data_IF_186895761025
#
_entry.id   IF_186895761025
#
_cell.length_a   1.000
_cell.length_b   1.000
_cell.length_c   1.000
_cell.angle_alpha   90.00
_cell.angle_beta   90.00
_cell.angle_gamma   90.00
#
_symmetry.space_group_name_H-M   'P 1'
#
loop_
_entity.id
_entity.type
_entity.pdbx_description
1 polymer ?
#
# COMPACT_ATOMS: atom_id res chain seq x y z
N UNK A 1 -3.40 4.59 14.03
CA UNK A 1 -2.95 3.35 12.72
C UNK A 1 -4.57 3.06 13.12
N UNK A 2 -5.17 2.99 11.37
CA UNK A 2 -6.19 2.78 11.02
C UNK A 2 -6.24 1.17 10.71
N UNK A 3 -7.06 0.31 11.35
CA UNK A 3 -7.46 -1.03 10.65
C UNK A 3 -8.90 -1.11 9.83
N UNK A 4 -8.63 -1.03 8.58
CA UNK A 4 -10.06 -1.42 8.00
C UNK A 4 -10.45 -2.96 7.08
N UNK A 5 -11.37 -3.93 8.18
CA UNK A 5 -11.30 -4.65 7.53
C UNK A 5 -12.30 -4.82 6.38
N UNK A 6 -11.86 -5.64 5.35
CA UNK A 6 -12.54 -5.79 4.00
C UNK A 6 -12.56 -7.09 3.23
N UNK A 7 -13.96 -7.53 3.04
CA UNK A 7 -13.86 -8.74 2.27
C UNK A 7 -13.27 -8.95 0.67
N UNK A 8 -12.62 -9.70 0.75
CA UNK A 8 -12.09 -9.76 -1.17
C UNK A 8 -12.38 -11.12 -1.56
N UNK A 9 -13.05 -11.42 -2.56
CA UNK A 9 -13.46 -12.19 -3.49
C UNK A 9 -12.19 -12.20 -4.46
N UNK A 10 -11.15 -13.29 -3.81
CA UNK A 10 -10.01 -13.32 -4.82
C UNK A 10 -10.34 -13.76 -6.15
N UNK A 11 -9.69 -12.97 -7.11
CA UNK A 11 -9.21 -13.15 -8.22
C UNK A 11 -7.80 -13.35 -8.82
N UNK A 12 -6.88 -13.49 -8.39
CA UNK A 12 -5.37 -13.19 -8.38
C UNK A 12 -4.38 -13.61 -7.22
N UNK A 13 -4.43 -15.06 -6.84
CA UNK A 13 -3.92 -15.07 -5.61
C UNK A 13 -4.03 -14.69 -4.53
N UNK A 14 -3.33 -14.86 -3.39
CA UNK A 14 -3.69 -15.60 -1.96
C UNK A 14 -3.63 -13.75 -0.90
N UNK A 15 -3.05 -12.94 -1.86
CA UNK A 15 -2.96 -11.32 -1.33
C UNK A 15 -3.37 -10.11 -2.52
N UNK A 16 -3.77 -11.01 -3.71
CA UNK A 16 -3.68 -9.84 -4.66
C UNK A 16 -4.70 -8.86 -5.08
N UNK A 17 -5.54 -8.97 -4.91
CA UNK A 17 -6.89 -8.45 -5.08
C UNK A 17 -6.98 -7.19 -3.74
N UNK A 18 -6.59 -7.95 -2.62
CA UNK A 18 -6.42 -7.38 -1.47
C UNK A 18 -5.42 -6.30 -1.39
N UNK A 19 -4.50 -6.42 -2.19
CA UNK A 19 -3.22 -5.20 -2.53
C UNK A 19 -3.97 -4.31 -3.73
N UNK A 20 -4.22 -4.94 -4.67
CA UNK A 20 -5.32 -3.75 -5.50
C UNK A 20 -6.24 -3.14 -4.98
N UNK A 21 -7.31 -3.59 -4.23
CA UNK A 21 -8.22 -2.61 -3.01
C UNK A 21 -7.46 -1.13 -2.09
N UNK A 22 -6.42 -2.08 -1.77
CA UNK A 22 -5.70 -1.27 -0.56
C UNK A 22 -5.00 -0.19 -1.52
N UNK A 23 -4.48 -0.38 -2.59
CA UNK A 23 -3.83 0.74 -3.30
C UNK A 23 -4.78 1.76 -3.96
N UNK A 24 -5.96 1.52 -4.74
CA UNK A 24 -7.07 2.18 -4.76
C UNK A 24 -7.55 3.11 -3.52
N UNK A 25 -7.73 2.44 -2.22
CA UNK A 25 -8.13 3.23 -1.73
C UNK A 25 -6.92 4.52 -0.94
N UNK A 26 -6.03 3.90 -0.86
CA UNK A 26 -4.84 4.93 -0.28
C UNK A 26 -4.69 5.95 -1.59
N UNK A 27 -4.57 5.64 -2.77
CA UNK A 27 -4.82 6.74 -3.80
C UNK A 27 -5.86 7.96 -3.75
N UNK A 28 -7.13 6.85 -3.15
CA UNK A 28 -8.03 7.60 -3.18
C UNK A 28 -8.26 9.21 -1.93
N UNK A 29 -7.44 8.36 -0.90
CA UNK A 29 -7.44 9.26 0.22
C UNK A 29 -5.61 10.08 0.48
N UNK A 30 -5.25 10.18 -1.13
CA UNK A 30 -4.07 10.88 -1.31
C UNK A 30 -3.76 12.46 -1.10
N UNK A 31 -5.34 12.92 -1.07
CA UNK A 31 -5.48 14.68 -0.81
C UNK A 31 -5.70 15.16 0.50
N UNK A 32 -5.68 13.94 1.60
CA UNK A 32 -5.63 13.55 3.14
C UNK A 32 -4.21 13.94 4.18
N UNK A 33 -3.77 14.96 4.03
CA UNK A 33 -2.30 15.55 4.80
C UNK A 33 -2.42 14.49 5.84
N UNK A 34 -3.11 13.76 6.56
CA UNK A 34 -3.10 12.91 7.72
C UNK A 34 -2.94 11.30 7.16
N UNK A 35 -2.61 11.02 5.75
CA UNK A 35 -2.80 9.80 5.33
C UNK A 35 -1.19 9.61 5.16
N UNK A 36 -0.33 8.47 5.80
CA UNK A 36 0.99 8.42 5.16
C UNK A 36 0.82 7.13 4.10
N UNK A 37 0.15 7.53 2.88
CA UNK A 37 0.05 6.73 1.73
C UNK A 37 1.07 5.26 1.46
N UNK A 38 2.22 5.92 2.00
CA UNK A 38 3.53 4.80 2.08
C UNK A 38 3.44 3.75 2.95
N UNK A 39 3.10 4.19 3.79
CA UNK A 39 2.73 3.43 4.70
C UNK A 39 1.61 1.95 5.10
N UNK A 40 1.15 1.97 3.65
CA UNK A 40 -0.12 1.18 3.78
C UNK A 40 0.10 -0.26 3.25
N UNK A 41 -0.02 -1.01 4.45
CA UNK A 41 0.00 -2.57 4.43
C UNK A 41 -1.60 -3.30 4.84
N UNK A 42 -1.25 -4.36 4.29
CA UNK A 42 -2.65 -5.13 4.02
C UNK A 42 -2.03 -6.67 5.41
N UNK A 43 -2.78 -7.24 6.05
CA UNK A 43 -2.72 -8.69 6.46
C UNK A 43 -4.31 -8.99 6.59
N UNK A 44 -4.29 -10.58 6.60
CA UNK A 44 -5.41 -11.44 6.60
C UNK A 44 -5.40 -10.85 8.02
N UNK A 45 -7.02 -10.89 8.26
CA UNK A 45 -7.41 -10.67 9.36
C UNK A 45 -6.90 -11.39 10.82
N UNK A 46 -7.05 -12.70 10.43
CA UNK A 46 -6.63 -13.86 12.11
C UNK A 46 -5.32 -13.74 12.17
N UNK A 47 -4.21 -12.55 10.81
CA UNK A 47 -2.68 -12.56 11.32
C UNK A 47 -2.23 -11.23 11.32
N UNK A 48 -2.95 -10.02 11.42
CA UNK A 48 -2.62 -8.65 11.51
C UNK A 48 -1.15 -8.55 11.98
N UNK A 49 -0.74 -8.89 12.50
CA UNK A 49 1.14 -9.16 12.65
C UNK A 49 1.83 -9.81 11.49
N UNK A 50 1.09 -9.93 10.36
CA UNK A 50 2.04 -10.53 9.09
C UNK A 50 1.68 -9.09 8.15
N UNK A 51 2.55 -7.88 7.83
CA UNK A 51 1.86 -6.49 7.35
C UNK A 51 2.70 -7.42 5.78
N UNK A 52 1.83 -6.99 4.78
CA UNK A 52 2.43 -7.02 3.44
C UNK A 52 2.74 -5.65 3.18
N UNK A 53 3.36 -4.98 2.49
CA UNK A 53 3.47 -2.96 2.24
C UNK A 53 2.54 -3.34 1.18
N UNK A 54 1.96 -2.39 0.85
CA UNK A 54 1.19 -1.98 -0.65
C UNK A 54 2.15 -1.28 -1.61
N UNK A 55 2.94 -0.31 -0.93
CA UNK A 55 3.87 0.34 -1.71
C UNK A 55 5.55 -0.54 -1.78
N UNK A 56 6.25 -0.07 -2.09
CA UNK A 56 7.63 -0.26 -2.20
C UNK A 56 8.22 0.38 -0.42
N UNK A 57 8.29 0.15 0.24
CA UNK A 57 9.08 0.23 1.58
C UNK A 57 10.76 0.83 1.19
N UNK A 58 11.05 1.28 0.44
CA UNK A 58 11.98 1.83 0.22
C UNK A 58 11.96 3.12 0.37
N UNK A 59 12.59 4.28 1.56
CA UNK A 59 12.78 5.57 1.69
C UNK A 59 13.87 6.41 0.32
N UNK A 60 13.11 7.48 -0.03
CA UNK A 60 13.72 8.18 -1.09
C UNK A 60 14.59 9.29 -0.23
N UNK A 61 15.59 9.96 -1.14
CA UNK A 61 15.79 11.11 -0.44
C UNK A 61 15.12 12.10 -0.14
N UNK A 62 13.81 12.44 -0.71
CA UNK A 62 13.10 13.25 -0.12
C UNK A 62 12.40 12.97 0.94
N UNK A 63 12.87 11.80 1.67
CA UNK A 63 12.33 11.47 2.88
C UNK A 63 11.25 10.88 2.77
N UNK A 64 10.46 10.58 1.45
CA UNK A 64 9.06 9.80 1.42
C UNK A 64 9.71 8.68 0.68
N UNK A 65 8.53 7.61 0.65
CA UNK A 65 8.61 5.86 0.02
C UNK A 65 8.36 6.33 -1.65
N UNK A 66 9.11 5.09 -1.70
CA UNK A 66 8.47 5.36 -3.48
C UNK A 66 7.27 4.66 -3.67
N UNK A 67 6.34 5.36 -4.63
CA UNK A 67 5.12 5.41 -4.93
C UNK A 67 4.64 3.91 -5.78
N UNK A 68 5.84 3.38 -6.39
CA UNK A 68 5.72 2.02 -6.89
C UNK A 68 4.92 0.69 -6.25
N UNK A 69 4.57 0.30 -6.42
CA UNK A 69 3.84 -1.66 -5.88
C UNK A 69 4.92 -1.98 -5.06
N UNK A 70 5.16 -3.00 -4.41
CA UNK A 70 5.77 -3.39 -2.96
C UNK A 70 6.03 -4.31 -4.67
N UNK A 71 7.92 -4.77 -4.47
CA UNK A 71 8.10 -5.28 -5.11
C UNK A 71 8.35 -5.76 -6.87
N UNK A 72 8.42 -4.13 -7.10
CA UNK A 72 7.97 -3.65 -8.63
C UNK A 72 9.47 -3.80 -9.16
N UNK A 73 9.42 -4.00 -10.64
CA UNK A 73 10.74 -4.12 -11.03
C UNK A 73 11.36 -2.74 -11.05
N UNK A 74 12.67 -2.49 -11.84
CA UNK A 74 13.35 -1.20 -12.14
C UNK A 74 13.25 -0.53 -10.92
N UNK A 75 14.09 0.82 -11.49
CA UNK A 75 14.07 2.00 -10.74
C UNK A 75 13.02 2.22 -9.56
N UNK A 76 13.28 2.69 -8.16
CA UNK A 76 12.72 3.38 -7.54
C UNK A 76 12.47 4.79 -7.51
N UNK A 77 10.83 5.11 -7.55
CA UNK A 77 10.60 6.47 -8.55
C UNK A 77 10.17 7.28 -6.77
N UNK A 78 10.23 8.89 -6.29
CA UNK A 78 9.29 9.56 -5.73
C UNK A 78 7.72 9.75 -5.77
N UNK A 79 6.80 9.75 -5.04
CA UNK A 79 5.48 9.44 -5.10
C UNK A 79 5.16 11.26 -5.40
N UNK A 80 5.49 11.61 -7.01
CA UNK A 80 4.75 13.04 -7.93
C UNK A 80 2.92 12.77 -7.49
N UNK A 81 2.75 13.04 -6.23
CA UNK A 81 0.88 13.26 -6.08
C UNK A 81 0.86 14.58 -6.73
N UNK A 82 -0.72 14.66 -7.33
CA UNK A 82 -1.35 15.75 -8.02
C UNK A 82 -0.58 17.21 -7.30
#
# INVERSE_FOLDING_TARGET
MIHLPVAVTDLGGALGGALDLARTLARSLASTPQVDLGGTTVSTEDAQHVRHWVFCDRIMPDRRRCAREADHVGACLPNDGP
#
